data_IF_807768681574
#
_entry.id   IF_807768681574
#
_cell.length_a   1.000
_cell.length_b   1.000
_cell.length_c   1.000
_cell.angle_alpha   90.00
_cell.angle_beta   90.00
_cell.angle_gamma   90.00
#
_symmetry.space_group_name_H-M   'P 1'
#
loop_
_entity.id
_entity.type
_entity.pdbx_description
1 polymer ?
#
# COMPACT_ATOMS: atom_id res chain seq x y z
N UNK A 1 5.35 -17.47 -18.53
CA UNK A 1 5.04 -18.99 -17.95
C UNK A 1 4.37 -18.97 -16.74
N UNK A 2 4.15 -19.91 -16.26
CA UNK A 2 3.92 -20.29 -14.96
C UNK A 2 4.68 -19.95 -14.10
N UNK A 3 4.70 -19.05 -13.05
CA UNK A 3 5.65 -18.49 -12.10
C UNK A 3 6.11 -20.35 -11.31
N UNK A 4 7.48 -20.17 -10.74
CA UNK A 4 7.65 -21.53 -10.22
C UNK A 4 7.61 -21.51 -8.81
N UNK A 5 6.52 -20.60 -7.89
CA UNK A 5 6.82 -20.40 -6.44
C UNK A 5 6.03 -21.25 -5.71
N UNK A 6 6.79 -21.92 -4.84
CA UNK A 6 6.40 -22.98 -3.79
C UNK A 6 5.43 -22.27 -2.88
N UNK A 7 4.31 -23.18 -1.77
CA UNK A 7 2.78 -22.32 -1.94
C UNK A 7 3.97 -21.57 -0.57
N UNK A 8 4.92 -22.54 0.20
CA UNK A 8 5.43 -21.85 1.33
C UNK A 8 6.27 -20.31 0.96
N UNK A 9 6.98 -20.13 -0.31
CA UNK A 9 7.51 -18.60 -1.15
C UNK A 9 6.14 -17.52 -1.37
N UNK A 10 4.96 -18.45 -1.50
CA UNK A 10 3.55 -17.34 -1.68
C UNK A 10 3.53 -16.93 -0.53
N UNK A 11 3.09 -18.02 0.51
CA UNK A 11 2.66 -17.19 1.89
C UNK A 11 3.85 -16.59 2.42
N UNK A 12 5.38 -16.53 2.46
CA UNK A 12 6.33 -15.39 2.11
C UNK A 12 6.26 -14.42 1.92
N UNK A 13 5.47 -14.25 0.62
CA UNK A 13 5.51 -13.15 -0.06
C UNK A 13 4.21 -12.44 0.45
N UNK A 14 3.33 -12.86 0.94
CA UNK A 14 2.59 -12.00 1.56
C UNK A 14 2.84 -11.29 2.63
N UNK A 15 3.49 -12.51 3.69
CA UNK A 15 4.44 -11.80 5.10
C UNK A 15 5.10 -10.84 4.86
N UNK A 16 6.29 -10.65 3.60
CA UNK A 16 7.27 -9.56 3.53
C UNK A 16 6.00 -8.49 3.56
N UNK A 17 4.99 -8.72 2.19
CA UNK A 17 3.92 -7.25 2.07
C UNK A 17 3.82 -6.59 3.33
N UNK A 18 2.55 -7.48 3.95
CA UNK A 18 2.43 -6.80 5.33
C UNK A 18 3.45 -6.43 6.45
N UNK A 19 4.66 -6.77 5.86
CA UNK A 19 5.93 -6.04 6.98
C UNK A 19 6.45 -4.68 6.04
N UNK A 20 6.09 -4.66 4.56
CA UNK A 20 6.67 -3.78 4.03
C UNK A 20 5.46 -2.62 4.25
N UNK A 21 4.03 -2.69 4.41
CA UNK A 21 3.26 -2.05 4.32
C UNK A 21 2.05 -2.43 5.39
N UNK A 22 2.74 -2.11 6.84
CA UNK A 22 1.90 -2.39 7.81
C UNK A 22 0.83 -1.46 8.45
N UNK A 23 -0.11 -1.64 7.53
CA UNK A 23 -1.52 -1.03 7.95
C UNK A 23 -2.58 -2.17 9.00
N UNK A 24 -2.69 -1.95 10.05
CA UNK A 24 -3.31 -2.15 11.28
C UNK A 24 -4.57 -2.90 10.97
N UNK A 25 -5.25 -1.73 10.05
CA UNK A 25 -7.03 -1.73 9.53
C UNK A 25 -7.10 -2.33 8.81
N UNK A 26 -5.98 -2.83 7.37
CA UNK A 26 -6.23 -3.48 6.16
C UNK A 26 -6.12 -5.10 6.26
N UNK A 27 -7.76 -5.55 5.76
CA UNK A 27 -7.69 -6.96 5.53
C UNK A 27 -6.68 -7.47 5.31
N UNK A 28 -6.34 -9.14 5.63
CA UNK A 28 -5.89 -10.38 4.62
C UNK A 28 -5.61 -9.79 2.82
N UNK A 29 -6.76 -10.02 2.47
CA UNK A 29 -7.19 -10.42 0.81
C UNK A 29 -5.83 -9.45 0.22
N UNK A 30 -6.65 -8.15 0.32
CA UNK A 30 -5.73 -6.79 -0.59
C UNK A 30 -4.09 -7.33 -0.49
N UNK A 31 -3.38 -7.81 0.26
CA UNK A 31 -2.14 -8.76 0.63
C UNK A 31 -2.27 -9.74 -0.11
N UNK A 32 -3.02 -10.85 0.14
CA UNK A 32 -3.06 -11.65 -0.83
C UNK A 32 -2.94 -11.90 -2.66
N UNK A 33 -3.87 -10.51 -2.80
CA UNK A 33 -3.84 -10.26 -4.36
C UNK A 33 -2.73 -9.26 -4.75
N UNK A 34 -2.13 -8.32 -3.56
CA UNK A 34 -1.11 -7.76 -4.55
C UNK A 34 -0.33 -8.64 -4.49
N UNK A 35 0.10 -9.79 -3.37
CA UNK A 35 1.18 -11.05 -3.68
C UNK A 35 0.97 -11.54 -5.03
N UNK A 36 -0.38 -11.85 -5.58
CA UNK A 36 -0.50 -12.24 -6.32
C UNK A 36 -0.16 -11.60 -7.82
N UNK A 37 -0.39 -10.31 -8.09
CA UNK A 37 0.49 -9.36 -9.09
C UNK A 37 1.64 -9.38 -9.09
N UNK A 38 2.48 -9.47 -7.92
CA UNK A 38 3.74 -9.14 -7.76
C UNK A 38 4.17 -10.89 -8.82
N UNK A 39 3.56 -11.89 -8.35
CA UNK A 39 3.72 -12.86 -9.01
C UNK A 39 4.10 -13.04 -10.07
N UNK A 40 2.47 -12.49 -10.83
CA UNK A 40 1.74 -12.24 -12.59
C UNK A 40 2.77 -11.27 -13.67
N UNK A 41 3.10 -10.31 -12.46
CA UNK A 41 4.42 -9.80 -13.29
C UNK A 41 5.69 -10.28 -13.32
N UNK A 42 5.73 -11.31 -12.49
CA UNK A 42 7.02 -12.00 -12.57
C UNK A 42 6.74 -12.79 -13.25
N UNK A 43 5.34 -13.62 -13.67
CA UNK A 43 5.29 -14.38 -14.66
C UNK A 43 5.53 -14.11 -16.38
N UNK A 44 5.66 -12.98 -16.59
CA UNK A 44 5.42 -12.12 -17.93
C UNK A 44 7.01 -11.32 -17.92
N UNK A 45 8.15 -11.35 -17.02
CA UNK A 45 9.29 -10.46 -16.93
C UNK A 45 10.57 -12.03 -16.09
N UNK A 46 11.22 -12.35 -16.94
CA UNK A 46 12.11 -13.25 -16.61
C UNK A 46 13.61 -12.54 -16.06
N UNK A 47 13.64 -11.77 -15.58
CA UNK A 47 14.42 -10.31 -14.89
C UNK A 47 13.97 -10.83 -13.34
N UNK A 48 12.81 -10.15 -13.65
CA UNK A 48 11.91 -10.24 -12.02
C UNK A 48 11.41 -11.27 -11.39
N UNK A 49 11.42 -12.57 -12.39
CA UNK A 49 10.87 -13.81 -12.02
C UNK A 49 12.13 -14.58 -11.15
N UNK A 50 13.33 -14.74 -11.98
CA UNK A 50 14.46 -14.72 -10.78
C UNK A 50 15.21 -13.60 -9.66
N UNK A 51 14.94 -12.77 -10.00
CA UNK A 51 14.75 -11.72 -8.67
C UNK A 51 14.52 -12.17 -7.58
N UNK A 52 13.13 -12.64 -7.90
CA UNK A 52 11.64 -13.10 -6.88
C UNK A 52 12.34 -14.37 -6.59
N UNK A 53 12.55 -15.07 -6.82
CA UNK A 53 12.62 -16.75 -6.68
C UNK A 53 14.22 -16.53 -5.29
N UNK A 54 15.13 -16.12 -6.03
CA UNK A 54 16.25 -15.84 -5.59
C UNK A 54 16.26 -15.01 -4.27
N UNK A 55 15.68 -13.79 -4.15
CA UNK A 55 15.59 -13.09 -2.86
C UNK A 55 14.50 -13.38 -1.96
N UNK A 56 13.55 -14.00 -2.28
CA UNK A 56 13.08 -14.92 -0.93
C UNK A 56 13.48 -16.06 -0.64
N UNK A 57 14.43 -16.74 -1.61
CA UNK A 57 14.83 -18.06 -0.90
C UNK A 57 15.84 -17.51 0.15
N UNK A 58 16.81 -16.33 -0.48
CA UNK A 58 18.02 -15.66 0.70
C UNK A 58 17.16 -15.02 1.31
N UNK A 59 16.26 -14.62 1.97
CA UNK A 59 15.11 -13.72 2.70
C UNK A 59 15.10 -14.46 3.81
N UNK A 60 15.08 -16.20 3.79
CA UNK A 60 15.15 -17.31 4.86
C UNK A 60 16.18 -18.04 4.81
N UNK A 61 16.81 -17.95 4.04
CA UNK A 61 18.04 -19.01 4.15
C UNK A 61 19.15 -18.56 5.11
N UNK A 62 19.31 -16.94 4.97
CA UNK A 62 20.05 -16.26 5.71
C UNK A 62 19.68 -15.80 7.21
N UNK A 63 18.91 -16.70 7.61
CA UNK A 63 18.22 -16.76 8.66
C UNK A 63 18.08 -18.10 9.75
N UNK A 64 18.18 -18.13 10.82
CA UNK A 64 17.89 -19.33 11.74
C UNK A 64 16.21 -19.34 12.22
N UNK A 65 15.82 -18.18 11.77
CA UNK A 65 14.26 -18.03 12.16
C UNK A 65 13.79 -17.31 11.00
N UNK A 66 12.45 -18.32 10.22
CA UNK A 66 11.85 -17.66 9.43
C UNK A 66 11.01 -16.50 9.28
N UNK A 67 11.23 -15.66 8.16
CA UNK A 67 10.86 -14.32 7.91
C UNK A 67 9.51 -14.04 8.49
N UNK A 68 8.78 -15.08 8.56
CA UNK A 68 7.30 -14.66 8.82
C UNK A 68 6.93 -15.16 10.66
N UNK A 69 8.13 -15.60 11.01
CA UNK A 69 7.95 -15.74 12.28
C UNK A 69 9.12 -14.37 13.20
N UNK A 70 9.12 -13.80 12.47
CA UNK A 70 9.89 -12.49 13.08
C UNK A 70 9.50 -11.58 13.78
N UNK A 71 9.40 -11.06 14.91
CA UNK A 71 8.92 -9.40 15.72
C UNK A 71 8.40 -8.60 14.74
N UNK A 72 7.46 -7.61 14.54
CA UNK A 72 7.30 -6.84 13.44
C UNK A 72 8.59 -5.69 13.30
N UNK A 73 9.30 -5.49 14.23
CA UNK A 73 10.41 -4.23 14.79
C UNK A 73 11.86 -5.00 13.94
N UNK A 74 11.84 -6.25 14.21
CA UNK A 74 12.95 -7.03 13.45
C UNK A 74 12.36 -7.39 12.25
N UNK A 75 11.71 -7.19 11.66
CA UNK A 75 11.29 -7.63 9.99
C UNK A 75 11.35 -6.69 9.69
N UNK A 76 10.95 -5.22 9.87
CA UNK A 76 11.32 -3.97 9.53
C UNK A 76 12.90 -3.48 9.41
N UNK A 77 13.48 -3.89 10.59
CA UNK A 77 15.07 -3.43 10.33
C UNK A 77 15.38 -4.99 9.07
N UNK A 78 14.81 -6.16 8.78
CA UNK A 78 15.41 -6.22 7.73
C UNK A 78 15.61 -5.89 6.23
N UNK A 79 13.83 -6.12 6.22
CA UNK A 79 13.56 -5.05 4.99
C UNK A 79 14.14 -3.56 4.75
N UNK A 80 14.64 -2.96 5.64
CA UNK A 80 14.91 -1.80 5.24
C UNK A 80 16.90 -2.36 5.24
N UNK A 81 17.11 -3.21 5.39
CA UNK A 81 18.84 -4.03 4.85
C UNK A 81 18.48 -4.11 3.66
N UNK A 82 17.27 -4.85 2.87
CA UNK A 82 17.32 -4.88 1.45
C UNK A 82 16.38 -3.72 0.46
N UNK A 83 16.50 -2.80 1.26
CA UNK A 83 15.67 -1.91 0.51
C UNK A 83 16.09 -1.65 -0.98
N UNK A 84 17.29 -1.16 -1.31
CA UNK A 84 17.75 -0.54 -2.28
C UNK A 84 17.98 -2.19 -3.13
N UNK A 85 17.82 -3.07 -2.64
CA UNK A 85 18.12 -4.37 -4.11
C UNK A 85 16.63 -4.50 -4.99
N UNK A 86 17.52 -4.92 -6.30
CA UNK A 86 16.44 -5.24 -7.17
C UNK A 86 14.90 -6.02 -7.14
N UNK A 87 15.60 -6.49 -6.06
CA UNK A 87 14.48 -8.15 -5.79
C UNK A 87 13.20 -6.98 -4.87
N UNK A 88 13.65 -6.18 -3.86
CA UNK A 88 12.71 -5.74 -2.82
C UNK A 88 12.36 -4.65 -3.75
N UNK A 89 13.06 -3.81 -4.25
CA UNK A 89 11.78 -2.36 -5.25
C UNK A 89 11.05 -3.26 -6.46
N UNK A 90 11.72 -4.38 -6.80
CA UNK A 90 10.82 -5.02 -7.85
C UNK A 90 9.32 -5.32 -7.90
N UNK A 91 9.81 -5.59 -6.17
CA UNK A 91 8.26 -6.33 -5.51
C UNK A 91 7.23 -5.35 -5.12
N UNK A 92 7.95 -4.47 -4.38
CA UNK A 92 7.48 -2.91 -4.27
C UNK A 92 6.47 -2.37 -5.27
N UNK A 93 7.44 -2.08 -6.25
CA UNK A 93 6.80 -1.15 -7.57
C UNK A 93 5.68 -1.31 -7.89
N UNK A 94 5.00 -3.32 -7.78
CA UNK A 94 4.24 -3.77 -8.14
C UNK A 94 2.80 -3.45 -7.22
N UNK A 95 3.73 -4.19 -5.71
CA UNK A 95 2.60 -4.12 -4.60
C UNK A 95 1.94 -2.76 -4.03
N UNK A 96 2.77 -1.63 -4.49
CA UNK A 96 2.15 -0.65 -4.14
C UNK A 96 1.03 -0.40 -5.30
N UNK A 97 1.32 -0.70 -5.73
CA UNK A 97 -0.37 -0.20 -6.87
C UNK A 97 -1.50 -0.97 -6.99
N UNK A 98 -0.76 -2.35 -6.70
CA UNK A 98 -2.05 -3.58 -6.06
C UNK A 98 -2.39 -3.93 -4.75
N UNK A 99 -1.81 -2.65 -4.40
CA UNK A 99 -2.64 -2.95 -2.76
C UNK A 99 -3.46 -1.57 -2.70
N UNK A 100 -3.34 -0.53 -3.10
CA UNK A 100 -4.01 0.44 -2.69
C UNK A 100 -4.54 0.72 -4.33
N UNK A 101 -4.83 -0.01 -5.07
CA UNK A 101 -5.98 -0.22 -5.93
C UNK A 101 -6.87 -1.14 -5.66
N UNK A 102 -7.08 -1.32 -4.47
CA UNK A 102 -7.93 -2.61 -4.14
C UNK A 102 -8.93 -2.43 -3.70
N UNK A 103 -10.14 -2.18 -3.87
CA UNK A 103 -11.39 -2.39 -3.42
C UNK A 103 -11.48 -2.33 -1.83
N UNK A 104 -11.20 -3.38 -1.34
CA UNK A 104 -11.65 -3.89 -0.05
C UNK A 104 -10.53 -2.04 0.50
N UNK A 105 -9.71 -2.12 -0.16
CA UNK A 105 -8.43 -0.90 0.67
C UNK A 105 -9.37 -0.16 0.77
N UNK A 106 -10.04 0.64 -0.23
CA UNK A 106 -10.69 2.01 -0.93
C UNK A 106 -11.40 2.28 0.71
N UNK A 107 -12.53 1.23 0.68
CA UNK A 107 -13.35 1.21 2.15
C UNK A 107 -13.19 1.18 2.87
N UNK A 108 -11.47 0.48 3.43
CA UNK A 108 -10.96 0.66 4.79
C UNK A 108 -10.53 2.34 4.97
N UNK A 109 -10.37 2.81 3.82
CA UNK A 109 -9.70 4.21 3.94
C UNK A 109 -10.77 5.37 2.88
N UNK A 110 -11.97 5.15 2.96
CA UNK A 110 -13.20 5.77 3.09
C UNK A 110 -12.69 6.59 1.35
N UNK A 111 -12.17 5.87 0.27
CA UNK A 111 -11.72 6.26 -0.89
C UNK A 111 -13.31 6.06 -1.85
N UNK A 112 -13.86 6.84 -2.27
CA UNK A 112 -15.00 6.76 -2.92
C UNK A 112 -14.83 5.97 -4.79
N UNK A 113 -13.93 5.71 -4.87
CA UNK A 113 -12.95 5.39 -6.47
C UNK A 113 -13.25 6.53 -7.53
N UNK A 114 -13.20 6.09 -8.27
CA UNK A 114 -12.94 7.15 -9.97
C UNK A 114 -14.19 7.88 -9.32
N UNK A 115 -14.27 9.34 -9.70
CA UNK A 115 -15.24 10.18 -10.06
C UNK A 115 -15.97 10.92 -11.45
N UNK A 116 -14.54 10.46 -12.68
CA UNK A 116 -15.17 11.12 -13.65
C UNK A 116 -16.41 10.89 -14.41
N UNK A 117 -16.80 9.40 -14.13
CA UNK A 117 -17.68 9.00 -14.74
C UNK A 117 -19.19 8.87 -13.89
N UNK A 118 -18.69 9.49 -12.96
CA UNK A 118 -19.50 9.99 -11.76
C UNK A 118 -20.60 10.99 -11.35
N UNK A 119 -19.96 12.20 -11.95
CA UNK A 119 -19.66 13.77 -12.14
C UNK A 119 -19.32 14.82 -11.00
N UNK A 120 -17.71 14.00 -10.44
CA UNK A 120 -17.19 14.86 -9.80
C UNK A 120 -17.19 14.08 -8.28
N UNK A 121 -16.77 14.69 -7.60
CA UNK A 121 -16.94 14.83 -5.75
C UNK A 121 -17.68 15.41 -5.21
N UNK A 122 -18.22 16.29 -5.71
CA UNK A 122 -19.02 17.58 -4.98
C UNK A 122 -20.15 16.80 -4.35
N UNK A 123 -20.91 16.18 -5.05
CA UNK A 123 -21.96 15.04 -4.21
C UNK A 123 -21.43 14.08 -3.54
N UNK A 124 -20.84 13.80 -3.84
CA UNK A 124 -20.01 12.65 -3.25
C UNK A 124 -18.57 12.71 -2.40
N UNK A 125 -18.86 12.66 -1.16
CA UNK A 125 -17.46 12.75 -0.37
C UNK A 125 -16.60 13.84 -0.40
N UNK A 126 -16.34 14.73 -1.26
CA UNK A 126 -15.61 15.89 -1.35
C UNK A 126 -16.37 17.09 -0.10
N UNK A 127 -16.93 17.01 0.80
CA UNK A 127 -17.34 17.74 2.18
C UNK A 127 -17.73 16.66 3.12
N UNK A 128 -17.20 15.49 3.14
CA UNK A 128 -17.78 14.52 3.91
C UNK A 128 -16.42 14.40 5.36
N UNK A 129 -15.66 15.73 5.64
CA UNK A 129 -15.32 15.94 6.36
C UNK A 129 -15.69 15.61 7.49
N UNK A 130 -15.42 14.54 8.81
CA UNK A 130 -15.93 15.21 9.74
C UNK A 130 -14.76 15.50 11.13
N UNK A 131 -13.72 15.57 10.58
CA UNK A 131 -12.30 16.57 11.45
C UNK A 131 -12.36 17.55 11.61
N UNK A 132 -13.26 18.28 10.42
CA UNK A 132 -12.86 19.92 10.54
C UNK A 132 -14.71 20.61 10.96
N UNK A 133 -14.46 21.66 11.80
CA UNK A 133 -15.69 22.49 12.35
C UNK A 133 -16.19 22.63 11.08
N UNK A 134 -17.72 23.20 10.71
CA UNK A 134 -18.41 23.55 9.74
C UNK A 134 -17.75 24.97 8.89
N UNK A 135 -17.13 24.91 8.08
CA UNK A 135 -16.49 25.99 7.46
C UNK A 135 -18.01 27.21 7.38
N UNK A 136 -16.65 28.51 8.14
CA UNK A 136 -16.94 29.79 8.06
C UNK A 136 -17.84 29.89 7.03
N UNK A 137 -18.68 30.92 7.01
CA UNK A 137 -19.38 31.35 5.86
C UNK A 137 -18.64 33.01 5.24
N UNK A 138 -18.30 33.21 6.57
CA UNK A 138 -17.18 34.68 6.45
C UNK A 138 -15.84 34.58 6.22
N UNK A 139 -15.85 35.38 5.32
CA UNK A 139 -13.84 35.24 5.08
C UNK A 139 -13.59 35.78 6.45
N UNK A 140 -12.11 35.59 6.99
CA UNK A 140 -11.15 35.87 7.44
C UNK A 140 -10.63 36.98 7.54
N UNK A 141 -11.32 38.15 8.16
CA UNK A 141 -11.44 39.65 8.34
C UNK A 141 -12.67 40.89 8.24
N UNK A 142 -13.23 40.55 8.24
CA UNK A 142 -14.62 40.99 7.76
C UNK A 142 -14.89 41.88 9.28
N UNK A 143 -14.61 41.64 10.45
CA UNK A 143 -15.35 42.10 11.47
C UNK A 143 -14.09 43.73 11.57
N UNK A 144 -13.03 43.71 10.79
CA UNK A 144 -12.37 44.98 10.54
C UNK A 144 -12.11 46.27 9.76
N UNK A 145 -13.72 46.15 9.13
CA UNK A 145 -13.89 47.17 8.15
C UNK A 145 -14.89 47.74 8.51
N UNK A 146 -15.10 48.62 9.92
CA UNK A 146 -15.89 49.18 10.20
C UNK A 146 -15.51 50.82 9.29
N UNK A 147 -16.11 51.02 8.42
CA UNK A 147 -15.92 52.42 7.82
C UNK A 147 -15.91 53.72 7.90
N UNK A 148 -14.84 54.40 8.83
CA UNK A 148 -15.12 55.54 9.61
C UNK A 148 -15.40 56.70 7.94
N UNK A 149 -16.54 56.79 8.15
CA UNK A 149 -17.66 58.11 7.40
C UNK A 149 -17.45 59.19 7.76
N UNK A 150 -16.42 59.94 7.63
CA UNK A 150 -16.60 61.16 8.18
C UNK A 150 -15.52 62.49 7.23
#
# INVERSE_FOLDING_TARGET
MPTLLSDDQRRLLVDLLRAAFPHDTFPMGPYERAAQAVVDAAAANPRLQAQLLQGLDDLDRQREVPFSRLDPDIAAVVLRGIADTPFFTGIVDVAVVALYDDHEVWDVLGYEGASYDKGGYIDRGFNDLDWLPDPRIESYGDDSRQEASA
#
